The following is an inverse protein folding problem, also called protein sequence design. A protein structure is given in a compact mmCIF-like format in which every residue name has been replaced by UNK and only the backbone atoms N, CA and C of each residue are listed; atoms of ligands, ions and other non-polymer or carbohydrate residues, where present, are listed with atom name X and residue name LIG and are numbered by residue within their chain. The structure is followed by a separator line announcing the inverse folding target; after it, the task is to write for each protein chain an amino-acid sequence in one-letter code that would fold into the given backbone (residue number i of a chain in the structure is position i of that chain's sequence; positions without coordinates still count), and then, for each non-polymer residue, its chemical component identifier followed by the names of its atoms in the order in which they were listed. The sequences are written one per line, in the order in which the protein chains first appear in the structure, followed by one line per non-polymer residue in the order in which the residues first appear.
data_IF_732876182781
#
_entry.id   IF_732876182781
#
_cell.length_a   1.000
_cell.length_b   1.000
_cell.length_c   1.000
_cell.angle_alpha   90.00
_cell.angle_beta   90.00
_cell.angle_gamma   90.00
#
_symmetry.space_group_name_H-M   'P 1'
#
loop_
_entity.id
_entity.type
_entity.pdbx_description
1 polymer ?
#
# COMPACT_ATOMS: atom_id res chain seq x y z
N UNK A 1 6.10 -25.49 -26.79
CA UNK A 1 4.73 -25.55 -26.44
C UNK A 1 4.57 -24.71 -25.09
N UNK A 2 5.35 -25.21 -23.79
CA UNK A 2 4.67 -24.77 -22.63
C UNK A 2 5.44 -23.65 -22.37
N UNK A 3 6.50 -22.47 -22.89
CA UNK A 3 7.06 -21.45 -22.51
C UNK A 3 6.10 -20.50 -23.39
N UNK A 4 5.26 -21.21 -24.47
CA UNK A 4 4.21 -20.13 -25.08
C UNK A 4 3.06 -19.83 -24.66
N UNK A 5 2.12 -20.91 -23.58
CA UNK A 5 1.56 -20.61 -22.86
C UNK A 5 1.54 -19.81 -21.44
N UNK A 6 3.26 -20.11 -20.79
CA UNK A 6 3.45 -19.46 -19.65
C UNK A 6 3.50 -17.76 -20.68
N UNK A 7 3.92 -17.51 -21.83
CA UNK A 7 3.43 -16.43 -22.30
C UNK A 7 2.53 -15.29 -22.51
N UNK A 8 1.62 -16.28 -22.77
CA UNK A 8 0.21 -16.02 -23.05
C UNK A 8 -0.58 -15.95 -21.58
N UNK A 9 0.06 -16.97 -20.32
CA UNK A 9 -0.85 -16.50 -18.84
C UNK A 9 -0.39 -15.01 -18.51
N UNK A 10 1.17 -14.70 -18.90
CA UNK A 10 1.77 -13.49 -18.20
C UNK A 10 1.12 -12.42 -19.04
N UNK A 11 1.08 -12.44 -20.03
CA UNK A 11 0.87 -11.74 -21.10
C UNK A 11 -1.25 -11.12 -20.58
N UNK A 12 -1.78 -11.89 -20.55
CA UNK A 12 -3.16 -12.25 -20.06
C UNK A 12 -3.37 -11.48 -18.51
N UNK A 13 -2.57 -12.03 -17.76
CA UNK A 13 -2.35 -11.31 -16.28
C UNK A 13 -1.64 -9.95 -16.78
N UNK A 14 -0.85 -9.56 -17.32
CA UNK A 14 -0.13 -8.58 -17.59
C UNK A 14 -0.88 -7.12 -17.91
N UNK A 15 -1.87 -7.55 -18.67
CA UNK A 15 -2.45 -6.36 -19.73
C UNK A 15 -3.40 -5.97 -19.23
N UNK A 16 -4.29 -7.02 -17.93
CA UNK A 16 -5.47 -6.42 -16.82
C UNK A 16 -4.98 -5.65 -16.10
N UNK A 17 -3.32 -6.23 -15.14
CA UNK A 17 -2.69 -4.96 -14.58
C UNK A 17 -2.19 -3.96 -15.16
N UNK A 18 -2.10 -3.94 -16.19
CA UNK A 18 -1.34 -3.13 -17.22
C UNK A 18 -2.42 -1.84 -17.44
N UNK A 19 -3.52 -2.81 -17.76
CA UNK A 19 -4.73 -1.59 -17.63
C UNK A 19 -5.19 -0.97 -16.42
N UNK A 20 -5.18 -1.25 -15.44
CA UNK A 20 -5.21 -1.23 -13.98
C UNK A 20 -4.18 -0.52 -13.54
N UNK A 21 -3.08 -0.47 -13.95
CA UNK A 21 -2.23 0.83 -13.59
C UNK A 21 -2.14 2.14 -14.31
N UNK A 22 -2.52 1.55 -15.81
CA UNK A 22 -3.15 3.05 -16.17
C UNK A 22 -3.95 3.43 -16.48
N UNK A 23 -5.31 3.31 -15.82
CA UNK A 23 -6.38 3.48 -15.48
C UNK A 23 -6.40 3.91 -14.01
N UNK A 24 -5.32 3.09 -13.01
CA UNK A 24 -4.81 3.55 -11.84
C UNK A 24 -4.24 5.00 -11.93
N UNK A 25 -3.30 5.50 -13.07
CA UNK A 25 -2.64 6.86 -12.96
C UNK A 25 -3.73 7.77 -12.76
N UNK A 26 -4.80 7.81 -13.14
CA UNK A 26 -5.85 8.66 -12.57
C UNK A 26 -6.67 8.84 -10.79
N UNK A 27 -5.99 7.35 -10.61
CA UNK A 27 -6.36 7.04 -9.02
C UNK A 27 -4.90 7.80 -8.66
N UNK A 28 -4.05 7.45 -9.31
CA UNK A 28 -2.61 8.52 -8.61
C UNK A 28 -2.78 9.42 -8.37
N UNK A 29 -3.60 10.31 -9.45
CA UNK A 29 -3.13 11.56 -9.68
C UNK A 29 -4.79 12.49 -8.89
N UNK A 30 -5.80 11.51 -8.55
CA UNK A 30 -6.87 12.15 -7.70
C UNK A 30 -6.04 11.55 -6.41
N UNK A 31 -5.46 10.52 -5.66
CA UNK A 31 -4.98 10.66 -4.74
C UNK A 31 -3.75 11.84 -4.22
N UNK A 32 -3.43 12.64 -5.64
CA UNK A 32 -3.33 13.70 -5.55
C UNK A 32 -4.19 14.95 -5.90
N UNK A 33 -5.26 14.67 -5.45
CA UNK A 33 -6.27 15.79 -6.12
C UNK A 33 -5.82 17.20 -5.79
N UNK A 34 -6.39 17.92 -6.31
CA UNK A 34 -6.05 19.48 -6.39
C UNK A 34 -6.60 20.44 -5.40
N UNK A 35 -6.52 19.71 -4.27
CA UNK A 35 -5.46 20.23 -3.40
C UNK A 35 -5.44 18.59 -2.26
N UNK A 36 -4.38 18.03 -1.70
CA UNK A 36 -3.89 17.57 -1.06
C UNK A 36 -3.09 18.53 -0.17
N UNK A 37 -3.99 18.71 0.38
CA UNK A 37 -3.52 19.06 2.05
C UNK A 37 -2.40 19.28 2.25
N UNK A 38 -1.25 19.45 2.21
CA UNK A 38 -0.05 18.65 2.84
C UNK A 38 -0.33 18.84 4.20
N UNK A 39 -0.53 18.08 4.82
CA UNK A 39 -0.78 17.15 5.88
C UNK A 39 0.84 17.13 6.87
N UNK A 40 1.58 17.13 6.03
CA UNK A 40 2.92 17.31 6.54
C UNK A 40 3.21 18.98 7.19
N UNK A 41 2.78 19.64 6.20
CA UNK A 41 3.17 20.94 6.19
C UNK A 41 1.99 21.65 7.87
N UNK A 42 0.60 21.03 7.20
CA UNK A 42 -0.72 21.37 8.05
C UNK A 42 -0.25 21.13 9.67
N UNK A 43 0.44 20.00 10.46
CA UNK A 43 0.76 19.15 11.21
C UNK A 43 2.13 20.15 11.82
N UNK A 44 3.14 20.19 10.70
CA UNK A 44 4.11 21.14 11.19
C UNK A 44 4.35 22.74 11.34
N UNK A 45 3.07 23.21 10.32
CA UNK A 45 2.70 24.55 11.09
C UNK A 45 1.87 24.97 12.45
N UNK A 46 0.88 23.90 12.69
CA UNK A 46 0.38 23.83 14.11
C UNK A 46 1.06 23.74 14.72
N UNK A 47 2.05 22.49 15.03
CA UNK A 47 2.78 22.15 16.14
C UNK A 47 4.18 23.01 16.10
N UNK A 48 4.23 23.98 15.45
CA UNK A 48 5.84 24.48 15.19
C UNK A 48 6.63 23.84 15.40
N UNK A 49 6.69 22.40 14.58
CA UNK A 49 7.94 21.63 14.66
C UNK A 49 8.83 22.17 13.89
N UNK A 50 10.62 22.01 14.06
CA UNK A 50 11.58 22.04 13.62
C UNK A 50 11.47 20.95 12.48
N UNK A 51 12.38 21.24 11.32
CA UNK A 51 12.36 20.15 10.42
C UNK A 51 12.94 18.90 10.96
N UNK A 52 13.86 18.71 11.95
CA UNK A 52 13.98 17.27 12.73
C UNK A 52 13.33 16.88 13.49
N UNK A 53 12.29 17.35 14.53
CA UNK A 53 11.05 16.62 14.84
C UNK A 53 9.99 16.58 14.12
N UNK A 54 9.74 17.41 12.87
CA UNK A 54 9.02 16.75 12.11
C UNK A 54 9.00 15.21 11.41
N UNK A 55 10.25 14.95 11.10
CA UNK A 55 11.37 13.74 10.96
C UNK A 55 11.38 12.60 11.87
N UNK A 56 11.24 13.23 12.83
CA UNK A 56 11.47 12.23 14.18
C UNK A 56 9.97 11.88 14.54
N UNK A 57 8.76 12.86 13.96
CA UNK A 57 7.34 12.41 14.54
C UNK A 57 7.33 11.73 13.14
N UNK A 58 7.33 11.92 12.42
CA UNK A 58 6.87 10.70 10.79
C UNK A 58 7.66 9.55 11.25
N UNK A 59 9.02 9.50 11.45
CA UNK A 59 9.34 8.02 11.64
C UNK A 59 8.78 7.35 12.59
N UNK A 60 8.27 7.85 13.35
CA UNK A 60 7.43 7.16 15.02
C UNK A 60 5.99 6.89 14.66
N UNK A 61 5.31 7.60 13.94
CA UNK A 61 3.93 7.92 13.06
C UNK A 61 3.87 6.52 12.37
N UNK A 62 5.23 6.19 11.55
CA UNK A 62 5.60 5.33 10.15
C UNK A 62 5.44 3.69 10.35
N UNK A 63 6.73 4.29 11.94
CA UNK A 63 6.61 2.97 12.60
C UNK A 63 5.52 2.29 13.87
N UNK A 64 4.35 3.12 13.92
CA UNK A 64 3.65 3.02 14.98
C UNK A 64 4.49 2.99 15.95
N UNK A 65 5.11 4.02 16.45
CA UNK A 65 5.78 3.63 17.45
C UNK A 65 6.04 5.04 18.68
N UNK A 66 5.75 5.66 20.17
CA UNK A 66 6.15 6.32 20.97
C UNK A 66 7.30 7.46 20.08
N UNK A 67 6.87 8.46 20.14
CA UNK A 67 8.31 9.52 19.47
C UNK A 67 9.00 9.68 21.12
N UNK A 68 10.16 9.77 21.11
CA UNK A 68 11.24 9.44 22.39
C UNK A 68 11.29 10.91 22.87
N UNK A 69 10.71 12.07 22.27
CA UNK A 69 10.47 12.93 23.18
C UNK A 69 9.06 13.59 23.84
N UNK A 70 8.56 13.85 24.88
CA UNK A 70 6.91 13.86 25.31
C UNK A 70 6.52 15.22 24.78
N UNK A 71 6.82 16.50 24.31
CA UNK A 71 6.85 17.35 23.97
C UNK A 71 5.95 17.21 22.54
N UNK A 72 6.54 16.02 21.82
CA UNK A 72 6.14 15.90 20.25
C UNK A 72 5.07 14.52 20.18
N UNK A 73 4.74 13.95 21.37
CA UNK A 73 3.13 13.15 21.45
C UNK A 73 2.31 14.00 21.26
N UNK A 74 1.75 14.79 21.23
CA UNK A 74 0.78 15.74 20.42
C UNK A 74 0.46 15.29 19.32
N UNK A 75 1.64 16.21 19.12
CA UNK A 75 2.11 16.20 17.03
C UNK A 75 2.22 14.93 16.79
N UNK A 76 2.69 13.88 17.09
CA UNK A 76 2.65 12.35 16.28
C UNK A 76 1.19 11.86 16.76
N UNK A 77 0.40 11.82 17.64
CA UNK A 77 -1.26 11.77 17.67
C UNK A 77 -2.07 12.58 16.20
N UNK A 78 -1.73 13.38 16.71
CA UNK A 78 -2.45 14.70 15.68
C UNK A 78 -2.24 14.34 14.12
N UNK A 79 -1.14 14.07 13.66
CA UNK A 79 -0.36 13.57 12.60
C UNK A 79 -1.45 12.41 12.03
N UNK A 80 -1.29 10.72 13.10
CA UNK A 80 -1.35 9.86 12.69
C UNK A 80 -2.91 9.82 12.87
N UNK A 81 -3.55 10.81 13.53
CA UNK A 81 -4.95 10.33 13.32
C UNK A 81 -5.77 11.42 12.27
N UNK A 82 -4.93 12.49 12.17
CA UNK A 82 -5.11 12.95 10.63
C UNK A 82 -5.13 12.34 9.48
N UNK A 83 -3.85 11.53 9.48
CA UNK A 83 -3.61 10.56 8.50
C UNK A 83 -4.95 9.25 8.32
N UNK A 84 -5.45 8.73 9.47
CA UNK A 84 -6.03 7.78 9.69
C UNK A 84 -7.60 8.21 8.91
N UNK A 85 -8.10 9.57 9.34
CA UNK A 85 -9.65 10.09 8.67
C UNK A 85 -9.33 10.08 7.42
N UNK A 86 -8.59 10.40 6.84
CA UNK A 86 -8.37 10.77 5.38
C UNK A 86 -8.35 9.18 4.65
N UNK A 87 -7.67 8.42 5.56
CA UNK A 87 -7.92 7.03 4.70
C UNK A 87 -8.83 6.89 4.74
N UNK A 88 -9.62 6.77 6.25
CA UNK A 88 -11.13 6.10 6.23
C UNK A 88 -12.34 6.60 5.18
N UNK A 89 -11.66 8.35 4.98
CA UNK A 89 -12.24 8.77 3.89
C UNK A 89 -12.67 8.60 2.89
N UNK A 90 -11.44 8.40 2.01
CA UNK A 90 -10.85 7.48 1.08
C UNK A 90 -11.85 6.57 0.99
N UNK A 91 -11.46 5.47 1.68
CA UNK A 91 -12.09 4.15 1.77
C UNK A 91 -13.89 4.62 1.65
N UNK A 92 -14.32 4.95 2.40
CA UNK A 92 -15.51 5.28 2.31
C UNK A 92 -16.35 6.02 0.78
N UNK A 93 -15.21 6.73 -0.01
CA UNK A 93 -15.59 7.07 -1.21
C UNK A 93 -15.55 5.64 -1.99
N UNK A 94 -14.77 5.12 -2.20
CA UNK A 94 -13.94 4.44 -3.06
C UNK A 94 -14.88 3.00 -2.32
N UNK A 95 -15.66 2.90 -1.23
CA UNK A 95 -16.37 1.31 -1.06
C UNK A 95 -16.57 0.41 -2.02
N UNK A 96 -17.11 0.83 -3.01
CA UNK A 96 -17.16 -0.28 -4.48
C UNK A 96 -15.61 -0.36 -5.31
N UNK A 97 -14.55 0.07 -5.41
CA UNK A 97 -13.87 0.11 -5.70
C UNK A 97 -12.41 -1.09 -5.06
N UNK A 98 -13.07 -0.91 -3.73
CA UNK A 98 -12.25 -1.72 -2.81
C UNK A 98 -12.38 -3.13 -2.63
N UNK A 99 -14.08 -3.16 -3.20
CA UNK A 99 -13.99 -5.02 -3.57
C UNK A 99 -13.80 -5.31 -5.46
N UNK A 100 -13.68 -4.32 -5.85
CA UNK A 100 -12.90 -4.68 -7.28
C UNK A 100 -11.50 -4.83 -7.24
N UNK A 101 -10.92 -3.72 -6.31
CA UNK A 101 -9.59 -4.21 -5.83
C UNK A 101 -8.96 -5.74 -5.26
N UNK A 102 -9.88 -5.32 -4.43
CA UNK A 102 -10.27 -7.40 -3.70
C UNK A 102 -10.56 -8.41 -4.47
N UNK A 103 -10.83 -8.22 -5.59
CA UNK A 103 -11.58 -9.47 -6.55
C UNK A 103 -10.28 -9.56 -7.77
N UNK A 104 -9.61 -8.13 -8.29
CA UNK A 104 -8.67 -8.19 -9.03
C UNK A 104 -6.85 -9.13 -8.51
N UNK A 105 -7.14 -8.76 -7.04
CA UNK A 105 -6.09 -9.39 -6.07
C UNK A 105 -6.16 -11.08 -6.05
N UNK A 106 -7.57 -11.20 -5.46
CA UNK A 106 -7.52 -12.46 -5.35
C UNK A 106 -7.86 -13.27 -6.88
N UNK A 107 -8.08 -12.93 -7.74
CA UNK A 107 -7.59 -13.49 -9.35
C UNK A 107 -6.70 -13.20 -9.38
N UNK A 108 -5.43 -12.03 -9.29
CA UNK A 108 -3.93 -12.24 -9.65
C UNK A 108 -3.64 -13.47 -8.33
N UNK A 109 -4.10 -13.49 -7.30
CA UNK A 109 -3.53 -14.89 -6.35
C UNK A 109 -3.56 -16.11 -6.93
N UNK A 110 -5.26 -16.08 -7.37
CA UNK A 110 -5.40 -17.36 -8.03
C UNK A 110 -4.57 -18.00 -9.29
N UNK A 111 -4.34 -16.83 -10.22
CA UNK A 111 -3.66 -17.14 -11.18
C UNK A 111 -2.27 -17.44 -10.83
N UNK A 112 -1.17 -17.09 -9.87
CA UNK A 112 -0.66 -16.84 -9.41
C UNK A 112 -0.15 -18.61 -8.70
N UNK A 113 -1.17 -19.14 -8.30
CA UNK A 113 -1.10 -20.40 -7.88
C UNK A 113 -1.07 -21.35 -9.14
N UNK A 114 -2.31 -21.04 -10.27
CA UNK A 114 -2.49 -21.69 -10.73
C UNK A 114 -0.77 -21.87 -11.66
N UNK A 115 -0.53 -20.62 -12.49
CA UNK A 115 1.32 -20.63 -12.88
C UNK A 115 2.34 -21.56 -12.14
N UNK A 116 2.15 -21.44 -10.55
CA UNK A 116 3.25 -22.16 -9.58
C UNK A 116 3.32 -23.79 -10.06
N UNK A 117 1.61 -24.02 -9.87
CA UNK A 117 1.33 -25.76 -10.35
C UNK A 117 1.56 -25.98 -11.51
N UNK A 118 1.78 -25.05 -12.36
CA UNK A 118 2.19 -25.73 -13.50
C UNK A 118 3.51 -25.58 -14.09
N UNK A 119 4.07 -24.62 -13.05
CA UNK A 119 5.75 -24.81 -13.21
C UNK A 119 6.08 -25.73 -12.56
N UNK A 120 5.43 -26.61 -11.66
CA UNK A 120 6.30 -27.51 -11.12
C UNK A 120 5.84 -28.42 -11.80
N UNK A 121 4.64 -28.94 -11.96
CA UNK A 121 3.98 -30.12 -12.72
C UNK A 121 4.67 -30.13 -14.49
N UNK A 122 5.05 -29.08 -15.04
CA UNK A 122 5.91 -28.96 -16.23
C UNK A 122 7.62 -28.81 -16.34
N UNK A 123 7.95 -28.90 -15.41
CA UNK A 123 9.20 -28.62 -14.83
C UNK A 123 9.65 -27.48 -15.26
N UNK A 124 9.39 -26.56 -15.15
CA UNK A 124 9.52 -25.26 -16.20
C UNK A 124 10.95 -23.92 -16.08
N UNK A 125 11.61 -24.55 -14.89
CA UNK A 125 13.03 -23.98 -14.93
C UNK A 125 13.03 -23.22 -14.12
N UNK A 126 14.37 -22.61 -12.96
CA UNK A 126 14.57 -21.67 -12.09
C UNK A 126 13.89 -20.50 -12.69
N UNK A 127 14.04 -20.13 -13.96
CA UNK A 127 13.59 -19.04 -14.62
C UNK A 127 12.08 -18.37 -14.22
N UNK A 128 11.31 -19.65 -13.89
CA UNK A 128 9.53 -19.60 -14.07
C UNK A 128 9.65 -19.30 -12.42
N UNK A 129 10.25 -19.84 -11.96
CA UNK A 129 9.74 -20.23 -10.26
C UNK A 129 10.21 -18.82 -9.47
N UNK A 130 11.31 -17.94 -10.62
CA UNK A 130 11.90 -16.65 -10.19
C UNK A 130 10.67 -15.16 -10.25
N UNK A 131 10.06 -15.83 -11.62
CA UNK A 131 8.89 -14.59 -12.59
C UNK A 131 7.79 -14.86 -11.49
N UNK A 132 7.42 -16.21 -10.67
CA UNK A 132 6.18 -16.59 -10.05
C UNK A 132 6.98 -15.93 -8.93
N UNK A 133 7.59 -16.00 -8.13
CA UNK A 133 8.25 -15.67 -6.71
C UNK A 133 8.25 -14.03 -6.98
N UNK A 134 9.03 -13.44 -7.64
CA UNK A 134 8.90 -11.67 -7.61
C UNK A 134 6.96 -11.61 -7.77
N UNK A 135 6.37 -11.67 -8.99
CA UNK A 135 4.93 -11.65 -8.83
C UNK A 135 4.07 -11.58 -7.76
N UNK A 136 4.47 -13.07 -6.82
CA UNK A 136 3.94 -13.15 -5.52
C UNK A 136 4.32 -11.90 -4.20
N UNK A 137 5.65 -11.95 -4.60
CA UNK A 137 5.46 -10.56 -3.57
C UNK A 137 5.60 -9.33 -3.90
N UNK A 138 5.12 -9.05 -5.50
CA UNK A 138 4.60 -7.78 -5.45
C UNK A 138 3.14 -7.93 -5.40
N UNK A 139 2.17 -9.01 -5.07
CA UNK A 139 0.44 -8.91 -4.72
C UNK A 139 0.71 -9.15 -3.28
N UNK A 140 1.45 -9.67 -2.94
CA UNK A 140 1.43 -9.21 -1.28
C UNK A 140 1.77 -7.85 -0.35
N UNK A 141 2.88 -7.50 -1.23
CA UNK A 141 3.35 -5.92 -1.19
C UNK A 141 2.26 -5.39 -0.94
N UNK A 142 1.62 -5.49 -2.15
CA UNK A 142 0.33 -4.15 -2.74
C UNK A 142 -1.11 -4.26 -1.52
N UNK A 143 -0.83 -5.85 -1.56
CA UNK A 143 -2.33 -6.18 -0.34
C UNK A 143 -1.58 -6.02 1.44
N UNK A 144 -0.77 -5.86 1.75
CA UNK A 144 -0.41 -5.98 3.08
C UNK A 144 -0.02 -4.40 3.57
N UNK A 145 0.65 -3.40 2.43
CA UNK A 145 1.03 -2.54 2.76
C UNK A 145 -0.21 -1.43 3.05
N UNK A 146 -1.25 -1.84 3.08
CA UNK A 146 -2.30 -0.55 3.47
C UNK A 146 -2.58 -0.78 4.66
N UNK A 147 -2.47 -2.56 4.78
CA UNK A 147 -2.95 -2.79 6.32
C UNK A 147 -1.98 -2.48 7.00
N UNK A 148 -0.60 -2.61 7.03
CA UNK A 148 0.61 -2.57 7.85
C UNK A 148 0.49 -0.90 8.54
N UNK A 149 0.13 0.24 7.22
CA UNK A 149 0.03 1.38 7.56
C UNK A 149 -1.03 1.55 8.46
N UNK A 150 -2.39 1.09 7.88
CA UNK A 150 -3.42 1.50 9.01
C UNK A 150 -3.08 0.83 10.61
N UNK A 151 -2.36 0.16 10.54
CA UNK A 151 -2.27 -0.34 12.12
C UNK A 151 -1.23 0.30 12.64
N UNK A 152 0.03 0.33 11.90
CA UNK A 152 0.93 1.81 12.26
C UNK A 152 0.30 2.40 12.89
N UNK A 153 -0.27 3.39 12.08
CA UNK A 153 -1.32 4.60 12.66
C UNK A 153 -2.06 4.38 14.12
N UNK A 154 -2.89 3.21 13.61
CA UNK A 154 -3.55 2.99 14.94
C UNK A 154 -2.87 2.83 16.43
N UNK A 155 -1.63 2.02 15.96
CA UNK A 155 -0.73 2.47 17.70
C UNK A 155 0.17 3.43 17.66
N UNK A 156 0.50 4.33 16.36
CA UNK A 156 1.24 5.56 16.92
C UNK A 156 -0.24 6.51 17.28
N UNK A 157 -1.04 6.32 17.34
CA UNK A 157 -2.07 7.22 17.94
C UNK A 157 -2.20 6.96 19.33
N UNK A 158 -2.53 5.51 19.59
CA UNK A 158 -3.01 5.01 20.49
C UNK A 158 -1.37 4.97 21.89
N UNK A 159 -0.38 4.91 21.15
CA UNK A 159 1.35 5.52 21.74
C UNK A 159 1.33 6.75 22.28
N UNK A 160 0.85 7.65 21.27
CA UNK A 160 1.15 9.11 21.59
C UNK A 160 0.13 9.91 22.41
N UNK A 161 -1.21 9.43 22.24
CA UNK A 161 -2.38 10.36 22.65
C UNK A 161 -2.77 10.05 23.85
N UNK A 162 -1.52 9.86 24.81
CA UNK A 162 -2.08 9.85 26.29
C UNK A 162 -1.65 11.11 27.16
#
# INVERSE_FOLDING_TARGET
MPLLLVLLLLLALALPLLSWSIAGRRFWADLRGPGTRDLRAEVVARHRLSGGDADAVQTAVTRGRPVGESRLHPAAADWAGTTLTVLDEQRARHAGRERAAAVVLGLAGLCLLAALVLAVVLDAGALVYLVVLLAGGAIANLALLPVLVRRNLRRAVAANGG
#
